data_IF_482260115762
#
_entry.id   IF_482260115762
#
_cell.length_a   1.000
_cell.length_b   1.000
_cell.length_c   1.000
_cell.angle_alpha   90.00
_cell.angle_beta   90.00
_cell.angle_gamma   90.00
#
_symmetry.space_group_name_H-M   'P 1'
#
loop_
_entity.id
_entity.type
_entity.pdbx_description
1 polymer ?
#
# COMPACT_ATOMS: atom_id res chain seq x y z
N UNK A 1 -11.76 32.42 31.44
CA UNK A 1 -11.90 32.71 30.40
C UNK A 1 -11.23 32.47 29.48
N UNK A 2 -11.81 31.27 28.50
CA UNK A 2 -11.31 31.03 27.28
C UNK A 2 -11.25 32.35 26.49
N UNK A 3 -10.14 32.66 25.71
CA UNK A 3 -10.56 33.38 24.77
C UNK A 3 -11.19 33.12 23.31
N UNK A 4 -13.08 33.55 23.16
CA UNK A 4 -13.46 33.00 22.01
C UNK A 4 -12.74 33.38 20.90
N UNK A 5 -12.31 33.60 20.77
CA UNK A 5 -11.11 34.22 19.35
C UNK A 5 -9.84 33.57 19.40
N UNK A 6 -9.62 32.49 19.51
CA UNK A 6 -8.55 31.77 19.12
C UNK A 6 -8.91 30.68 18.22
N UNK A 7 -7.48 30.50 17.28
CA UNK A 7 -7.88 29.19 15.91
C UNK A 7 -7.84 28.18 16.49
N UNK A 8 -7.97 27.99 17.77
CA UNK A 8 -8.43 26.18 18.31
C UNK A 8 -9.86 26.35 18.40
N UNK A 9 -10.39 27.27 18.68
CA UNK A 9 -12.19 27.61 18.88
C UNK A 9 -12.72 27.70 17.61
N UNK A 10 -11.58 29.20 16.94
CA UNK A 10 -12.86 29.11 15.55
C UNK A 10 -12.45 28.50 14.07
N UNK A 11 -11.65 27.37 14.13
CA UNK A 11 -11.21 26.88 13.12
C UNK A 11 -10.69 25.01 13.45
N UNK A 12 -10.13 24.75 14.49
CA UNK A 12 -9.77 23.68 14.73
C UNK A 12 -10.92 22.45 15.35
N UNK A 13 -11.26 23.41 16.47
CA UNK A 13 -12.42 22.58 16.49
C UNK A 13 -14.09 22.05 15.71
N UNK A 14 -14.13 23.70 15.13
CA UNK A 14 -15.52 23.18 14.11
C UNK A 14 -14.71 22.01 13.31
N UNK A 15 -13.55 22.22 12.38
CA UNK A 15 -13.44 20.98 11.85
C UNK A 15 -13.44 19.81 12.06
N UNK A 16 -12.68 19.42 13.46
CA UNK A 16 -12.92 18.63 14.32
C UNK A 16 -14.13 17.91 14.10
N UNK A 17 -15.36 18.83 14.71
CA UNK A 17 -16.40 18.82 14.82
C UNK A 17 -17.44 18.03 13.28
N UNK A 18 -16.79 18.71 12.21
CA UNK A 18 -17.25 18.76 10.88
C UNK A 18 -16.90 16.88 10.16
N UNK A 19 -15.88 16.94 10.67
CA UNK A 19 -14.77 15.16 10.67
C UNK A 19 -15.74 14.31 10.74
N UNK A 20 -15.62 14.50 12.76
CA UNK A 20 -16.59 13.62 13.26
C UNK A 20 -17.92 13.59 13.07
N UNK A 21 -18.71 14.33 13.05
CA UNK A 21 -20.50 14.43 13.36
C UNK A 21 -20.86 14.24 12.07
N UNK A 22 -19.65 14.98 10.67
CA UNK A 22 -20.72 15.30 9.13
C UNK A 22 -20.25 14.13 8.54
N UNK A 23 -19.00 13.80 8.46
CA UNK A 23 -18.28 13.00 7.60
C UNK A 23 -17.80 11.60 8.19
N UNK A 24 -18.10 11.27 9.58
CA UNK A 24 -18.37 10.07 9.88
C UNK A 24 -16.81 9.63 10.32
N UNK A 25 -15.51 10.50 10.42
CA UNK A 25 -14.30 10.29 10.69
C UNK A 25 -14.22 9.57 12.29
N UNK A 26 -13.30 8.83 12.68
CA UNK A 26 -12.71 8.54 13.76
C UNK A 26 -11.56 10.01 14.36
N UNK A 27 -11.82 10.35 15.02
CA UNK A 27 -11.02 11.79 15.36
C UNK A 27 -9.77 11.47 16.47
N UNK A 28 -8.79 11.60 16.39
CA UNK A 28 -8.05 11.65 17.36
C UNK A 28 -7.00 12.91 17.94
N UNK A 29 -7.12 13.43 18.71
CA UNK A 29 -5.89 14.47 19.42
C UNK A 29 -4.95 13.97 19.77
N UNK A 30 -3.31 14.67 19.27
CA UNK A 30 -2.23 13.62 19.52
C UNK A 30 -1.84 14.74 20.05
N UNK A 31 -1.76 16.21 20.55
CA UNK A 31 -1.10 17.45 21.00
C UNK A 31 -0.25 16.19 22.27
N UNK A 32 -1.09 15.32 22.80
CA UNK A 32 -0.37 14.92 24.28
C UNK A 32 -0.37 13.48 24.19
N UNK A 33 0.88 12.99 22.65
CA UNK A 33 0.90 11.62 22.24
C UNK A 33 1.97 11.18 23.07
N UNK A 34 2.60 12.10 23.24
CA UNK A 34 3.88 11.39 24.29
C UNK A 34 4.14 11.99 25.86
N UNK A 35 3.09 12.69 26.41
CA UNK A 35 2.75 13.05 27.38
C UNK A 35 2.88 11.46 28.81
N UNK A 36 2.73 10.51 28.46
CA UNK A 36 2.85 9.34 29.11
C UNK A 36 4.33 8.43 29.12
N UNK A 37 5.10 9.25 28.19
CA UNK A 37 6.51 8.24 27.86
C UNK A 37 6.81 7.04 26.88
N UNK A 38 5.56 7.10 26.40
CA UNK A 38 5.47 6.56 25.31
C UNK A 38 4.02 6.78 24.47
N UNK A 39 4.38 6.52 22.77
CA UNK A 39 3.21 6.99 22.07
C UNK A 39 1.77 6.37 22.23
N UNK A 40 0.94 6.96 22.35
CA UNK A 40 -0.87 6.59 22.20
C UNK A 40 -1.06 6.20 21.25
N UNK A 41 0.33 6.04 20.13
CA UNK A 41 -0.41 6.24 18.47
C UNK A 41 0.45 4.78 18.17
N UNK A 42 1.14 4.35 19.31
CA UNK A 42 2.27 3.13 18.94
C UNK A 42 3.15 3.46 17.79
N UNK A 43 3.88 4.61 18.17
CA UNK A 43 5.07 5.10 17.56
C UNK A 43 6.06 5.01 18.28
N UNK A 44 7.58 4.66 17.51
CA UNK A 44 8.73 4.49 18.14
C UNK A 44 9.18 5.87 18.24
N UNK A 45 9.17 7.07 17.34
CA UNK A 45 9.23 8.15 17.45
C UNK A 45 8.67 8.92 16.51
N UNK A 46 8.52 10.37 17.24
CA UNK A 46 7.82 11.91 16.55
C UNK A 46 8.06 11.71 14.95
N UNK A 47 9.50 11.28 14.50
CA UNK A 47 9.81 11.31 12.84
C UNK A 47 9.16 10.06 11.91
N UNK A 48 8.56 9.26 12.42
CA UNK A 48 7.20 8.53 11.71
C UNK A 48 6.44 9.00 11.76
N UNK A 49 5.77 8.73 10.15
CA UNK A 49 4.73 9.62 9.64
C UNK A 49 3.75 8.46 9.45
N UNK A 50 4.16 6.88 9.21
CA UNK A 50 3.04 5.72 9.36
C UNK A 50 2.88 5.35 10.79
N UNK A 51 1.31 5.05 10.68
CA UNK A 51 0.72 4.48 11.80
C UNK A 51 0.70 2.86 11.36
N UNK A 52 1.93 1.96 11.75
CA UNK A 52 1.92 0.98 11.42
C UNK A 52 0.92 -0.06 12.02
N UNK A 53 1.20 -0.11 13.60
CA UNK A 53 -0.21 -0.66 14.07
C UNK A 53 -1.96 -0.59 13.40
N UNK A 54 -2.06 0.91 13.08
CA UNK A 54 -3.43 1.06 12.03
C UNK A 54 -3.36 0.76 10.75
N UNK A 55 -2.40 0.79 10.09
CA UNK A 55 -2.35 0.51 8.84
C UNK A 55 -2.31 -1.16 8.23
N UNK A 56 -1.48 -2.32 9.43
CA UNK A 56 -1.45 -3.49 9.10
C UNK A 56 -3.29 -3.79 9.61
N UNK A 57 -4.15 -3.62 10.48
CA UNK A 57 -5.60 -3.78 10.28
C UNK A 57 -6.22 -3.49 9.28
N UNK A 58 -5.95 -1.95 8.81
CA UNK A 58 -7.07 -1.61 7.84
C UNK A 58 -6.70 -2.31 6.12
N UNK A 59 -5.14 -2.74 6.27
CA UNK A 59 -4.91 -3.69 5.00
C UNK A 59 -5.34 -5.33 5.19
N UNK A 60 -5.53 -5.62 6.33
CA UNK A 60 -6.24 -7.05 6.43
C UNK A 60 -7.71 -6.78 6.22
N UNK A 61 -8.59 -5.20 6.38
CA UNK A 61 -9.81 -5.36 6.66
C UNK A 61 -9.93 -5.10 4.93
N UNK A 62 -9.33 -4.33 4.13
CA UNK A 62 -9.41 -4.48 2.78
C UNK A 62 -9.36 -5.19 1.87
N UNK A 63 -8.41 -6.08 2.25
CA UNK A 63 -7.99 -7.90 1.67
C UNK A 63 -8.14 -8.52 2.35
N UNK A 64 -9.63 -9.47 2.51
CA UNK A 64 -9.36 -10.61 3.58
C UNK A 64 -8.72 -11.54 3.28
N UNK A 65 -8.51 -11.73 1.85
CA UNK A 65 -8.31 -13.06 1.08
C UNK A 65 -6.99 -13.16 0.60
N UNK A 66 -6.02 -11.96 0.99
CA UNK A 66 -4.68 -12.19 0.95
C UNK A 66 -3.61 -12.46 2.21
N UNK A 67 -2.87 -13.58 1.44
CA UNK A 67 -1.92 -14.21 2.81
C UNK A 67 -1.58 -12.83 4.01
N UNK A 68 -0.96 -13.65 4.97
CA UNK A 68 0.14 -12.68 5.81
C UNK A 68 1.01 -11.78 5.46
N UNK A 69 1.87 -12.80 4.54
CA UNK A 69 2.79 -12.36 4.11
C UNK A 69 2.50 -11.81 2.77
N UNK A 70 1.50 -11.19 2.18
CA UNK A 70 1.30 -10.07 1.42
C UNK A 70 0.99 -8.99 2.00
N UNK A 71 0.35 -8.99 3.06
CA UNK A 71 0.34 -7.95 3.76
C UNK A 71 1.37 -6.80 4.31
N UNK A 72 2.10 -7.86 5.06
CA UNK A 72 3.62 -7.79 5.32
C UNK A 72 4.41 -7.24 4.48
N UNK A 73 4.68 -7.66 3.40
CA UNK A 73 5.42 -6.99 2.00
C UNK A 73 4.79 -5.67 1.44
N UNK A 74 3.26 -5.52 1.60
CA UNK A 74 2.87 -4.58 1.33
C UNK A 74 3.15 -3.16 2.35
N UNK A 75 3.15 -3.44 3.95
CA UNK A 75 3.31 -2.49 4.75
C UNK A 75 4.97 -2.36 4.66
N UNK A 76 6.32 -3.09 4.96
CA UNK A 76 7.37 -3.11 4.27
C UNK A 76 7.84 -2.03 3.13
N UNK A 77 6.83 -2.25 2.01
CA UNK A 77 7.24 -1.10 0.83
C UNK A 77 6.44 0.02 0.90
N UNK A 78 5.32 0.01 1.60
CA UNK A 78 4.56 1.52 2.18
C UNK A 78 6.09 2.38 3.23
N UNK A 79 5.95 1.41 3.65
CA UNK A 79 7.23 2.31 4.85
C UNK A 79 8.64 2.43 4.02
N UNK A 80 8.88 2.10 3.22
CA UNK A 80 10.67 2.33 2.54
C UNK A 80 10.54 3.45 2.50
N UNK A 81 11.97 3.68 2.70
CA UNK A 81 12.37 5.01 2.55
C UNK A 81 12.65 5.91 1.41
N UNK A 82 12.08 7.08 1.06
CA UNK A 82 12.05 7.65 -0.65
C UNK A 82 12.49 8.72 -0.12
N UNK A 83 13.34 9.10 1.25
CA UNK A 83 13.54 10.25 1.16
C UNK A 83 14.59 11.25 0.41
N UNK A 84 15.30 10.36 -0.67
CA UNK A 84 16.02 10.47 -1.43
C UNK A 84 14.97 10.86 -2.99
N UNK A 85 13.88 10.90 -2.90
CA UNK A 85 13.03 10.83 -3.63
C UNK A 85 12.66 12.30 -3.90
N UNK A 86 12.02 12.83 -5.14
CA UNK A 86 11.56 14.49 -5.15
C UNK A 86 9.75 13.91 -4.50
N UNK A 87 9.27 15.08 -4.02
CA UNK A 87 8.00 14.91 -3.60
C UNK A 87 6.93 14.22 -4.79
N UNK A 88 6.99 15.10 -5.75
CA UNK A 88 6.44 14.33 -7.51
C UNK A 88 6.47 13.14 -7.02
N UNK A 89 7.62 12.01 -7.62
CA UNK A 89 7.94 11.24 -7.50
C UNK A 89 7.69 10.41 -6.36
N UNK A 90 7.61 10.40 -5.27
CA UNK A 90 7.03 10.12 -3.85
C UNK A 90 5.55 9.46 -4.14
N UNK A 91 4.90 10.68 -4.79
CA UNK A 91 3.25 10.45 -4.54
C UNK A 91 2.58 10.01 -5.45
N UNK A 92 3.37 10.56 -6.78
CA UNK A 92 3.25 9.34 -7.89
C UNK A 92 3.22 7.64 -7.55
N UNK A 93 4.32 7.27 -6.91
CA UNK A 93 4.41 6.19 -6.73
C UNK A 93 3.67 5.78 -5.48
N UNK A 94 3.64 6.35 -4.74
CA UNK A 94 2.60 5.83 -2.99
C UNK A 94 0.78 5.73 -3.52
N UNK A 95 0.66 7.31 -3.77
CA UNK A 95 -0.50 7.80 -3.87
C UNK A 95 -1.48 6.95 -5.12
N UNK A 96 -0.57 7.03 -6.44
CA UNK A 96 -1.00 6.21 -7.66
C UNK A 96 -0.95 4.94 -7.90
N UNK A 97 0.63 4.40 -7.75
CA UNK A 97 1.02 3.17 -8.21
C UNK A 97 0.28 1.80 -6.87
N UNK A 98 0.78 2.33 -5.62
CA UNK A 98 0.44 1.17 -4.46
C UNK A 98 -0.91 1.37 -3.89
N UNK A 99 -1.65 2.41 -3.74
CA UNK A 99 -2.80 2.72 -3.60
C UNK A 99 -3.73 2.72 -4.53
N UNK A 100 -3.54 3.12 -5.26
CA UNK A 100 -5.17 3.66 -6.57
C UNK A 100 -4.90 2.38 -7.13
N UNK A 101 -3.98 2.00 -7.98
CA UNK A 101 -3.38 0.88 -8.88
C UNK A 101 -3.32 -0.36 -8.51
N UNK A 102 -2.70 -0.52 -6.84
CA UNK A 102 -2.54 -1.60 -6.25
C UNK A 102 -0.91 -2.31 -6.68
N UNK A 103 -0.43 -2.48 -5.73
CA UNK A 103 1.09 -3.17 -5.73
C UNK A 103 0.89 -4.39 -5.88
N UNK A 104 1.03 -5.66 -6.84
CA UNK A 104 1.95 -6.99 -7.15
C UNK A 104 3.10 -6.97 -6.11
N UNK A 105 2.69 -7.40 -4.57
CA UNK A 105 3.84 -7.87 -3.71
C UNK A 105 4.14 -9.10 -3.92
N UNK A 106 5.50 -9.53 -4.12
CA UNK A 106 5.88 -10.80 -4.83
C UNK A 106 6.01 -11.86 -3.23
N UNK A 107 5.31 -12.71 -3.00
CA UNK A 107 5.25 -13.30 -1.72
C UNK A 107 6.35 -14.14 -2.23
N UNK A 108 7.60 -13.60 -1.49
CA UNK A 108 8.45 -14.50 -0.75
C UNK A 108 7.92 -15.88 -0.40
N UNK A 109 8.14 -17.31 -1.01
CA UNK A 109 7.71 -18.44 -0.02
C UNK A 109 8.57 -18.98 1.22
N UNK A 110 7.62 -18.48 2.39
CA UNK A 110 8.38 -18.67 3.20
C UNK A 110 8.49 -20.53 3.69
N UNK A 111 9.40 -21.07 3.08
CA UNK A 111 9.95 -22.24 3.32
C UNK A 111 9.75 -22.95 1.80
N UNK A 112 10.89 -23.41 1.40
CA UNK A 112 11.25 -24.14 0.39
C UNK A 112 10.79 -25.90 0.77
N UNK A 113 9.60 -26.10 0.00
CA UNK A 113 8.78 -27.38 0.45
C UNK A 113 9.59 -27.90 -0.59
N UNK A 114 10.31 -28.45 -0.18
CA UNK A 114 10.45 -29.60 -1.61
C UNK A 114 9.46 -30.33 -1.44
N UNK A 115 8.84 -30.81 -2.64
CA UNK A 115 7.86 -32.12 -2.52
C UNK A 115 8.88 -32.98 -3.22
N UNK A 116 8.68 -34.54 -2.86
CA UNK A 116 9.41 -35.34 -3.02
C UNK A 116 8.86 -35.54 -4.53
N UNK A 117 10.01 -35.45 -5.82
CA UNK A 117 9.58 -35.87 -7.23
C UNK A 117 9.49 -37.19 -7.01
N UNK A 118 8.23 -38.03 -6.53
CA UNK A 118 7.91 -39.60 -6.69
C UNK A 118 7.39 -40.02 -8.31
N UNK A 119 8.33 -40.35 -8.95
CA UNK A 119 8.08 -41.60 -10.24
C UNK A 119 7.75 -40.23 -11.37
N UNK A 120 8.66 -40.95 -12.73
CA UNK A 120 8.25 -41.39 -13.94
C UNK A 120 7.59 -40.54 -15.08
N UNK A 121 8.99 -40.05 -15.66
CA UNK A 121 8.74 -40.29 -16.89
C UNK A 121 7.91 -39.77 -17.98
N UNK A 122 7.56 -39.32 -19.05
CA UNK A 122 7.37 -39.29 -20.51
C UNK A 122 7.97 -37.85 -21.12
N UNK A 123 9.02 -38.49 -22.12
CA UNK A 123 9.27 -37.01 -22.81
C UNK A 123 8.32 -37.07 -24.13
N UNK A 124 7.73 -35.64 -24.85
CA UNK A 124 7.43 -35.81 -25.77
C UNK A 124 7.81 -34.81 -26.77
N UNK A 125 7.56 -35.20 -27.95
CA UNK A 125 8.88 -34.80 -29.00
C UNK A 125 8.41 -33.34 -29.44
N UNK A 126 9.47 -32.74 -29.97
CA UNK A 126 9.27 -32.05 -30.53
C UNK A 126 8.64 -31.33 -31.88
N UNK A 127 7.75 -30.78 -31.68
CA UNK A 127 6.58 -29.62 -32.97
C UNK A 127 7.48 -28.81 -33.36
N UNK A 128 7.85 -29.57 -34.96
CA UNK A 128 8.64 -28.90 -35.79
C UNK A 128 7.09 -27.52 -36.31
N UNK A 129 7.64 -26.04 -36.50
CA UNK A 129 6.95 -24.69 -36.64
C UNK A 129 7.05 -24.75 -38.33
N UNK A 130 5.87 -25.09 -38.87
CA UNK A 130 5.86 -24.88 -40.55
C UNK A 130 6.08 -23.25 -40.18
N UNK A 131 6.57 -22.31 -40.97
CA UNK A 131 5.82 -20.73 -41.36
C UNK A 131 5.34 -20.87 -42.60
N UNK A 132 4.09 -20.25 -42.08
CA UNK A 132 2.83 -20.57 -43.66
C UNK A 132 3.31 -18.68 -43.97
N UNK A 133 3.24 -18.87 -45.15
CA UNK A 133 3.79 -17.09 -46.05
C UNK A 133 2.33 -16.37 -45.89
N UNK A 134 2.86 -15.04 -45.67
CA UNK A 134 1.51 -13.97 -45.46
C UNK A 134 1.81 -12.76 -46.65
N UNK A 135 0.65 -13.02 -47.77
CA UNK A 135 0.67 -12.47 -48.55
C UNK A 135 0.76 -10.66 -48.22
N UNK A 136 1.30 -9.92 -49.45
CA UNK A 136 1.99 -8.46 -49.28
C UNK A 136 0.19 -7.44 -49.84
N UNK A 137 0.47 -6.73 -48.92
CA UNK A 137 -0.57 -5.75 -48.79
C UNK A 137 0.18 -4.49 -49.56
N UNK A 138 -0.84 -4.22 -50.71
CA UNK A 138 0.01 -3.02 -51.66
C UNK A 138 -0.65 -1.67 -51.19
N UNK A 139 0.02 -0.71 -51.32
CA UNK A 139 0.13 0.84 -51.17
C UNK A 139 -1.33 0.98 -52.21
N UNK A 140 -2.65 1.99 -52.11
CA UNK A 140 -2.87 2.72 -52.77
C UNK A 140 -3.51 3.84 -51.79
N UNK A 141 -2.87 5.28 -51.79
CA UNK A 141 -3.20 6.38 -51.19
C UNK A 141 -4.41 6.94 -52.83
N UNK A 142 -5.63 7.54 -52.23
CA UNK A 142 -6.36 8.79 -53.57
C UNK A 142 -4.99 9.82 -53.41
#
# INVERSE_FOLDING_TARGET
MASSYTEDHLVEQPAIQLMEHVLGWDVVGCHGEWDGGASNLERDGKREVVLTGRLKPALRRLNPDLPVEAIEGAVEELCRDRTALSLAAVNTHTALHIMKDGKIVEIRPAKEVRYPLSAEVQEEPELSFVREDAPPYGNQRP
#
